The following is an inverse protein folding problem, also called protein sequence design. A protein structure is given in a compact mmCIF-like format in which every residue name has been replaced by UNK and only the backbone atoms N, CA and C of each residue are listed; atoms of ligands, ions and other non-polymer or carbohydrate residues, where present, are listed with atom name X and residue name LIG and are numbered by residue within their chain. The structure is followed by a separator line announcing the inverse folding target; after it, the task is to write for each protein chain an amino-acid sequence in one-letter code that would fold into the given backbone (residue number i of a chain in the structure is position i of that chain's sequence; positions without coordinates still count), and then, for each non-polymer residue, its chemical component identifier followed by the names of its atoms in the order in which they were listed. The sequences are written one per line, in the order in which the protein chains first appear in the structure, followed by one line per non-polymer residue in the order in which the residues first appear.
data_IF_193939598345
#
_entry.id   IF_193939598345
#
_cell.length_a   1.000
_cell.length_b   1.000
_cell.length_c   1.000
_cell.angle_alpha   90.00
_cell.angle_beta   90.00
_cell.angle_gamma   90.00
#
_symmetry.space_group_name_H-M   'P 1'
#
loop_
_entity.id
_entity.type
_entity.pdbx_description
1 polymer ?
#
# COMPACT_ATOMS: atom_id res chain seq x y z
N UNK A 1 0.84 -0.60 -24.89
CA UNK A 1 1.03 -1.90 -23.80
C UNK A 1 1.15 -0.64 -23.00
N UNK A 2 -0.04 -0.67 -22.09
CA UNK A 2 0.22 0.49 -20.74
C UNK A 2 0.87 -1.23 -19.58
N UNK A 3 1.07 -0.55 -18.49
CA UNK A 3 2.22 -1.34 -17.03
C UNK A 3 0.79 -1.67 -16.52
N UNK A 4 0.12 -2.74 -16.09
CA UNK A 4 -0.47 -3.00 -15.50
C UNK A 4 0.08 -2.76 -14.34
N UNK A 5 0.72 -2.91 -13.72
CA UNK A 5 1.76 -2.88 -12.40
C UNK A 5 2.10 -1.86 -11.78
N UNK A 6 1.75 -1.28 -10.62
CA UNK A 6 2.34 -0.25 -10.08
C UNK A 6 3.12 -0.10 -8.74
N UNK A 7 4.03 -0.15 -8.17
CA UNK A 7 4.95 -0.23 -6.89
C UNK A 7 4.57 1.07 -6.65
N UNK A 8 3.84 1.37 -5.16
CA UNK A 8 4.22 2.26 -4.04
C UNK A 8 5.36 1.67 -3.16
N UNK A 9 6.05 2.60 -2.77
CA UNK A 9 7.11 2.38 -1.78
C UNK A 9 8.04 3.29 -0.36
N UNK A 10 7.66 3.25 0.82
CA UNK A 10 8.31 4.02 1.61
C UNK A 10 9.29 3.58 2.24
N UNK A 11 9.86 4.23 2.88
CA UNK A 11 11.44 3.70 3.93
C UNK A 11 10.22 4.27 5.17
N UNK A 12 10.01 2.88 6.25
CA UNK A 12 9.28 3.44 7.50
C UNK A 12 10.47 3.35 8.42
N UNK A 13 10.51 4.70 9.37
CA UNK A 13 11.21 4.90 10.59
C UNK A 13 10.43 4.96 11.94
N UNK A 14 9.09 5.43 11.37
CA UNK A 14 8.32 5.95 12.77
C UNK A 14 6.69 5.76 12.29
N UNK A 15 5.51 5.67 13.24
CA UNK A 15 4.39 5.91 12.90
C UNK A 15 3.70 6.57 11.89
N UNK A 16 4.52 7.70 11.97
CA UNK A 16 4.30 9.24 11.10
C UNK A 16 4.28 8.81 9.72
N UNK A 17 5.41 7.58 9.30
CA UNK A 17 5.56 7.51 7.76
C UNK A 17 4.73 6.20 7.44
N UNK A 18 4.33 5.25 8.17
CA UNK A 18 3.27 4.39 8.30
C UNK A 18 1.77 5.13 8.20
N UNK A 19 1.81 6.44 8.55
CA UNK A 19 0.21 7.39 8.22
C UNK A 19 0.60 7.81 7.11
N UNK A 20 2.10 8.96 6.68
CA UNK A 20 1.75 8.79 5.27
C UNK A 20 2.07 7.93 3.93
N UNK A 21 2.37 6.44 4.67
CA UNK A 21 2.46 5.60 3.41
C UNK A 21 0.68 5.37 2.80
N UNK A 22 -0.01 5.28 4.32
CA UNK A 22 -1.52 4.70 4.33
C UNK A 22 -2.32 5.92 3.40
N UNK A 23 -1.86 7.25 3.60
CA UNK A 23 -2.41 8.72 2.79
C UNK A 23 -1.49 8.53 1.47
N UNK A 24 -0.82 7.83 1.14
CA UNK A 24 -0.70 8.30 -0.03
C UNK A 24 -1.31 7.11 -1.22
N UNK A 25 -1.48 5.91 -0.18
CA UNK A 25 -2.58 4.60 -0.93
C UNK A 25 -3.73 5.54 -1.32
N UNK A 26 -4.45 6.31 -0.09
CA UNK A 26 -5.74 6.82 -0.64
C UNK A 26 -6.14 7.70 -1.76
N UNK A 27 -4.65 8.74 -1.91
CA UNK A 27 -4.28 9.63 -3.05
C UNK A 27 -4.31 9.39 -4.47
N UNK A 28 -3.69 7.36 -4.18
CA UNK A 28 -3.97 6.70 -5.17
C UNK A 28 -5.01 6.32 -5.62
N UNK A 29 -5.57 5.52 -5.00
CA UNK A 29 -6.98 5.22 -4.86
C UNK A 29 -7.49 6.61 -5.66
N UNK A 30 -8.07 7.55 -5.22
CA UNK A 30 -8.62 8.73 -5.66
C UNK A 30 -8.65 9.00 -7.14
N UNK A 31 -7.03 9.02 -6.90
CA UNK A 31 -6.16 9.21 -8.84
C UNK A 31 -6.97 7.60 -9.15
N UNK A 32 -6.38 6.73 -8.97
CA UNK A 32 -7.29 5.40 -9.90
C UNK A 32 -8.80 5.90 -10.46
N UNK A 33 -9.53 6.13 -9.51
CA UNK A 33 -11.19 6.37 -9.35
C UNK A 33 -11.66 7.84 -11.03
N UNK A 34 -10.59 9.24 -10.42
CA UNK A 34 -10.27 9.86 -11.26
C UNK A 34 -10.32 9.53 -12.65
N UNK A 35 -8.95 8.67 -12.96
CA UNK A 35 -8.87 7.98 -14.29
C UNK A 35 -9.42 6.84 -14.83
N UNK A 36 -10.12 6.14 -14.04
CA UNK A 36 -11.38 4.86 -14.65
C UNK A 36 -10.42 3.92 -14.44
N UNK A 37 -8.97 3.53 -13.75
CA UNK A 37 -8.16 2.99 -13.60
C UNK A 37 -8.20 2.11 -12.42
N UNK A 38 -9.23 1.99 -12.04
CA UNK A 38 -10.03 1.23 -10.78
C UNK A 38 -8.92 0.01 -10.29
N UNK A 39 -8.38 -0.05 -9.41
CA UNK A 39 -7.46 -1.36 -8.98
C UNK A 39 -8.35 -2.78 -8.16
N UNK A 40 -8.22 -4.08 -8.20
CA UNK A 40 -8.70 -5.10 -8.00
C UNK A 40 -7.69 -5.09 -6.43
N UNK A 41 -7.95 -4.40 -5.66
CA UNK A 41 -7.13 -4.63 -4.29
C UNK A 41 -6.95 -6.02 -3.68
N UNK A 42 -7.93 -7.25 -4.40
CA UNK A 42 -7.34 -8.48 -4.00
C UNK A 42 -6.20 -8.93 -4.45
N UNK A 43 -5.61 -8.40 -5.40
CA UNK A 43 -4.35 -8.79 -6.74
C UNK A 43 -3.59 -7.56 -5.89
N UNK A 44 -3.61 -6.84 -4.87
CA UNK A 44 -2.52 -6.03 -4.54
C UNK A 44 -2.04 -6.28 -3.21
N UNK A 45 -0.76 -6.70 -2.89
CA UNK A 45 -0.09 -7.31 -1.64
C UNK A 45 1.44 -6.11 -1.03
N UNK A 46 1.32 -6.12 -0.43
CA UNK A 46 2.61 -5.68 0.43
C UNK A 46 3.87 -6.49 0.69
N UNK A 47 5.20 -5.69 0.53
CA UNK A 47 6.45 -6.21 0.35
C UNK A 47 7.10 -5.21 1.56
N UNK A 48 7.56 -6.17 2.57
CA UNK A 48 7.84 -5.08 3.60
C UNK A 48 9.51 -5.99 3.30
N UNK A 49 10.64 -4.80 3.61
CA UNK A 49 11.87 -5.58 3.58
C UNK A 49 12.43 -4.56 4.89
N UNK A 50 13.36 -5.40 5.44
CA UNK A 50 13.83 -5.31 7.17
C UNK A 50 13.21 -6.01 7.96
N UNK A 51 14.27 -5.52 9.28
CA UNK A 51 13.48 -6.73 10.66
C UNK A 51 12.12 -5.62 11.36
N UNK A 52 11.24 -6.82 11.17
CA UNK A 52 10.23 -6.53 12.01
C UNK A 52 10.46 -5.70 13.07
N UNK A 53 10.19 -4.51 13.33
CA UNK A 53 10.58 -3.69 14.65
C UNK A 53 9.10 -4.32 15.04
N UNK A 54 9.51 -5.19 16.33
CA UNK A 54 9.00 -5.50 17.18
C UNK A 54 7.42 -5.38 17.95
N UNK A 55 6.55 -4.63 17.25
CA UNK A 55 5.51 -3.82 18.08
C UNK A 55 4.34 -3.41 16.80
N UNK A 56 5.04 -2.71 15.61
CA UNK A 56 4.41 -1.98 14.74
C UNK A 56 4.23 -2.36 13.73
N UNK A 57 2.73 -3.43 13.48
CA UNK A 57 2.37 -3.59 12.21
C UNK A 57 1.29 -3.16 11.72
N UNK A 58 1.51 -1.82 10.73
CA UNK A 58 0.33 -1.45 10.37
C UNK A 58 -0.51 -2.30 9.71
N UNK A 59 -1.80 -2.65 9.57
CA UNK A 59 -2.46 -3.02 8.36
C UNK A 59 -3.14 -1.65 7.31
N UNK A 60 -2.16 -2.06 6.01
CA UNK A 60 -2.88 -0.84 4.82
C UNK A 60 -4.28 -1.61 4.27
N UNK A 61 -4.98 -0.38 3.93
CA UNK A 61 -6.69 -0.35 3.21
C UNK A 61 -6.13 0.28 1.82
N UNK A 62 -6.75 -0.52 0.77
CA UNK A 62 -6.71 -0.04 -0.45
C UNK A 62 -8.20 -0.39 -0.70
N UNK A 63 -9.06 0.43 -1.37
CA UNK A 63 -10.61 0.63 -1.44
C UNK A 63 -11.40 -0.03 0.05
N UNK A 64 -11.11 0.28 1.02
CA UNK A 64 -11.65 -0.29 2.27
C UNK A 64 -11.03 -2.08 2.59
N UNK A 65 -10.10 -2.40 1.59
CA UNK A 65 -9.90 -3.90 1.93
C UNK A 65 -8.33 -4.15 2.07
N UNK A 66 -8.20 -4.49 3.20
CA UNK A 66 -6.64 -5.14 4.09
C UNK A 66 -6.39 -5.60 3.13
N UNK A 67 -4.78 -4.76 3.06
CA UNK A 67 -4.08 -5.60 2.13
C UNK A 67 -3.39 -6.90 2.76
N UNK A 68 -2.79 -7.87 2.20
CA UNK A 68 -2.44 -9.11 2.77
C UNK A 68 -0.70 -8.54 2.46
N UNK A 69 0.56 -9.10 3.68
CA UNK A 69 1.54 -8.93 3.86
C UNK A 69 2.36 -10.07 2.80
N UNK A 70 3.04 -10.12 2.56
CA UNK A 70 3.55 -11.42 1.49
C UNK A 70 4.91 -11.83 2.68
N UNK A 71 5.00 -12.75 3.18
CA UNK A 71 5.83 -14.11 4.00
C UNK A 71 7.30 -13.81 2.82
N UNK A 72 8.13 -13.35 3.15
CA UNK A 72 9.25 -13.70 2.50
C UNK A 72 10.37 -14.79 2.54
#
# INVERSE_FOLDING_TARGET
MFADDIKLWKVIHNEADEANLQANLHRFEEWSHNWLLSFDATKCNILRFGKASSGHQRIYHLDDTPLPEVEA
#
